data_IF_439661344270
#
_entry.id   IF_439661344270
#
_cell.length_a   1.000
_cell.length_b   1.000
_cell.length_c   1.000
_cell.angle_alpha   90.00
_cell.angle_beta   90.00
_cell.angle_gamma   90.00
#
_symmetry.space_group_name_H-M   'P 1'
#
loop_
_entity.id
_entity.type
_entity.pdbx_description
1 polymer ?
#
# COMPACT_ATOMS: atom_id res chain seq x y z
N UNK A 1 -4.48 8.08 5.85
CA UNK A 1 -4.31 6.53 5.35
C UNK A 1 -3.09 6.08 6.24
N UNK A 2 -3.85 4.83 7.06
CA UNK A 2 -2.59 4.09 7.59
C UNK A 2 -2.59 2.48 7.03
N UNK A 3 -1.53 1.86 7.11
CA UNK A 3 -1.44 0.61 7.01
C UNK A 3 -1.47 -0.24 7.65
N UNK A 4 -2.29 -1.34 7.81
CA UNK A 4 -2.29 -2.18 9.13
C UNK A 4 -2.00 -3.67 8.40
N UNK A 5 -1.49 -4.77 9.59
CA UNK A 5 -1.63 -6.19 8.90
C UNK A 5 -3.15 -6.62 9.44
N UNK A 6 -4.01 -6.90 8.76
CA UNK A 6 -4.99 -7.73 8.54
C UNK A 6 -4.89 -9.33 8.13
N UNK A 7 -5.69 -9.95 8.49
CA UNK A 7 -5.88 -11.22 8.61
C UNK A 7 -7.99 -11.89 7.48
N UNK A 8 -8.24 -10.38 7.85
CA UNK A 8 -9.73 -10.02 7.20
C UNK A 8 -9.91 -9.30 6.00
N UNK A 9 -10.71 -10.10 4.88
CA UNK A 9 -10.67 -9.33 3.52
C UNK A 9 -12.23 -9.09 3.57
N UNK A 10 -12.70 -7.66 3.62
CA UNK A 10 -13.96 -7.65 3.78
C UNK A 10 -14.26 -7.90 1.98
N UNK A 11 -15.66 -8.05 1.68
CA UNK A 11 -16.11 -8.36 0.21
C UNK A 11 -16.13 -7.19 -1.52
N UNK A 12 -16.22 -6.28 -0.43
CA UNK A 12 -15.75 -4.83 -1.18
C UNK A 12 -14.21 -4.45 -1.72
N UNK A 13 -13.47 -5.21 -0.87
CA UNK A 13 -12.10 -4.79 -0.82
C UNK A 13 -11.57 -5.10 -2.35
N UNK A 14 -10.47 -4.25 -2.88
CA UNK A 14 -9.96 -5.02 -4.09
C UNK A 14 -8.41 -5.84 -3.90
N UNK A 15 -7.81 -6.52 -4.19
CA UNK A 15 -6.88 -7.21 -4.07
C UNK A 15 -5.62 -7.01 -5.22
N UNK A 16 -4.74 -6.74 -5.04
CA UNK A 16 -3.76 -6.80 -5.38
C UNK A 16 -2.68 -7.17 -4.86
N UNK A 17 -2.28 -8.83 -5.76
CA UNK A 17 -0.60 -9.55 -5.61
C UNK A 17 0.42 -8.73 -5.91
N UNK A 18 1.66 -8.31 -5.33
CA UNK A 18 3.18 -8.10 -6.38
C UNK A 18 3.90 -8.65 -5.32
N UNK A 19 4.79 -9.37 -5.70
CA UNK A 19 6.10 -10.17 -5.50
C UNK A 19 6.05 -10.72 -4.47
N UNK A 20 4.76 -11.32 -4.12
CA UNK A 20 4.20 -12.64 -3.31
C UNK A 20 3.50 -12.15 -2.59
N UNK A 21 3.41 -10.34 -2.29
CA UNK A 21 2.66 -9.65 -0.94
C UNK A 21 1.00 -9.48 -1.73
N UNK A 22 0.21 -9.82 -0.84
CA UNK A 22 -0.89 -9.34 -1.10
C UNK A 22 -1.41 -8.13 -0.52
N UNK A 23 -2.05 -7.29 -1.06
CA UNK A 23 -1.98 -5.94 -0.87
C UNK A 23 -3.74 -5.70 -0.81
N UNK A 24 -4.67 -5.53 0.12
CA UNK A 24 -5.56 -5.30 -0.09
C UNK A 24 -6.16 -3.94 0.36
N UNK A 25 -7.21 -3.57 -0.07
CA UNK A 25 -7.80 -1.69 0.37
C UNK A 25 -9.19 -1.62 -0.58
N UNK A 26 -9.60 -0.78 0.13
CA UNK A 26 -11.34 -1.01 -0.14
C UNK A 26 -11.41 0.29 -1.51
N UNK A 27 -12.31 -0.31 -2.26
CA UNK A 27 -12.45 0.22 -3.73
C UNK A 27 -12.46 1.70 -3.55
N UNK A 28 -12.77 2.33 -2.87
CA UNK A 28 -13.05 4.24 -2.47
C UNK A 28 -11.57 4.48 -2.85
N UNK A 29 -10.40 3.05 -2.72
CA UNK A 29 -9.08 4.56 -2.72
C UNK A 29 -8.30 3.77 -4.14
N UNK A 30 -9.00 3.36 -5.10
CA UNK A 30 -8.81 2.48 -6.23
C UNK A 30 -7.95 3.99 -7.33
N UNK A 31 -8.65 4.91 -7.62
CA UNK A 31 -7.93 6.40 -7.80
C UNK A 31 -6.56 7.06 -6.75
N UNK A 32 -7.01 6.53 -6.13
CA UNK A 32 -5.36 6.92 -5.26
C UNK A 32 -4.34 5.83 -5.20
N UNK A 33 -4.90 4.95 -5.02
CA UNK A 33 -3.56 4.10 -4.68
C UNK A 33 -3.26 3.42 -6.61
N UNK A 34 -3.76 3.60 -6.92
CA UNK A 34 -3.31 3.73 -9.25
C UNK A 34 -2.20 4.69 -9.05
N UNK A 35 -0.67 3.59 -9.33
CA UNK A 35 0.41 4.42 -9.41
C UNK A 35 1.25 4.54 -8.11
N UNK A 36 0.81 3.93 -7.31
CA UNK A 36 1.08 4.00 -5.78
C UNK A 36 2.68 2.50 -5.67
N UNK A 37 3.06 3.17 -5.29
CA UNK A 37 4.40 2.05 -5.04
C UNK A 37 4.72 1.71 -3.64
N UNK A 38 5.10 0.57 -3.30
CA UNK A 38 5.08 0.08 -1.80
C UNK A 38 6.85 -0.33 -2.05
N UNK A 39 7.94 0.51 -1.23
CA UNK A 39 9.10 -0.51 -1.35
C UNK A 39 9.46 -0.48 0.35
N UNK A 40 9.90 -1.15 0.13
CA UNK A 40 10.86 -1.58 1.76
C UNK A 40 12.19 -1.26 2.25
N UNK A 41 12.93 -0.69 2.90
CA UNK A 41 14.35 -0.29 3.03
C UNK A 41 14.93 -1.19 4.25
N UNK A 42 15.96 -1.53 4.28
CA UNK A 42 16.00 -2.12 5.51
C UNK A 42 17.50 -1.37 5.80
N UNK A 43 17.86 -0.21 5.39
CA UNK A 43 19.47 1.20 5.57
C UNK A 43 19.21 1.67 6.68
N UNK A 44 20.13 1.04 7.60
CA UNK A 44 20.49 1.95 9.31
C UNK A 44 18.97 2.46 10.08
N UNK A 45 18.92 3.66 10.32
CA UNK A 45 17.96 4.33 11.00
C UNK A 45 16.68 4.19 10.31
N UNK A 46 16.85 3.98 8.63
CA UNK A 46 15.34 4.41 7.94
C UNK A 46 14.70 3.51 7.24
N UNK A 47 14.36 1.86 8.44
CA UNK A 47 13.88 0.98 8.13
C UNK A 47 12.29 0.95 8.22
N UNK A 48 11.79 0.62 7.62
CA UNK A 48 10.36 0.69 7.04
C UNK A 48 9.93 0.66 5.89
N UNK A 49 8.64 0.61 5.76
CA UNK A 49 7.54 0.72 4.37
C UNK A 49 7.78 2.08 3.67
N UNK A 50 8.10 2.25 2.54
CA UNK A 50 8.06 3.75 1.99
C UNK A 50 7.02 3.69 0.81
N UNK A 51 5.64 4.48 0.75
CA UNK A 51 4.69 4.47 0.04
C UNK A 51 5.16 5.32 -0.56
N UNK A 52 5.33 5.79 -2.39
CA UNK A 52 5.92 6.62 -3.06
C UNK A 52 4.81 7.21 -4.21
N UNK A 53 4.55 7.96 -5.39
CA UNK A 53 3.72 8.16 -6.10
C UNK A 53 2.47 8.32 -6.11
N UNK A 54 1.58 7.73 -6.72
CA UNK A 54 -0.11 7.95 -6.90
C UNK A 54 -0.88 9.17 -6.40
N UNK A 55 -0.37 10.29 -6.46
CA UNK A 55 -1.16 11.67 -7.05
C UNK A 55 -1.05 11.61 -4.69
N UNK A 56 -0.30 11.09 -4.13
CA UNK A 56 -0.14 11.63 -2.96
C UNK A 56 1.12 12.68 -2.82
N UNK A 57 0.76 13.86 -2.47
CA UNK A 57 1.21 15.52 -2.48
C UNK A 57 2.42 14.85 -1.47
N UNK A 58 3.79 14.95 -2.35
CA UNK A 58 5.10 14.91 -1.50
C UNK A 58 5.33 16.66 -1.14
N UNK A 59 5.21 16.49 0.55
CA UNK A 59 5.66 17.52 1.22
C UNK A 59 6.71 17.46 1.32
#
# INVERSE_FOLDING_TARGET
>A
MGIALDEQQYEDDLLVESNGIKVVFSKDLEGYVNGLKLDYTDTGFNKGFRLTGGGIGSC
#
